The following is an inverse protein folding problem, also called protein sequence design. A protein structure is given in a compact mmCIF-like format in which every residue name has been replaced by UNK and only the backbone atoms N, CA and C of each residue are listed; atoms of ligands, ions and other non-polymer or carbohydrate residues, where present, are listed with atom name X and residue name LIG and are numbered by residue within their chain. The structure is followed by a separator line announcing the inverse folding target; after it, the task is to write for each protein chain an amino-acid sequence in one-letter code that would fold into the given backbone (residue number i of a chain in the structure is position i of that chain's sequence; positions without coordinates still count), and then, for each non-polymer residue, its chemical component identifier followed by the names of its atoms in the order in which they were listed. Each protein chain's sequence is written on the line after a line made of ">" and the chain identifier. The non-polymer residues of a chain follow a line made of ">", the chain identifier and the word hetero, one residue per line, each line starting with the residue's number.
data_IF_667970399949
#
_entry.id   IF_667970399949
#
_cell.length_a   1.000
_cell.length_b   1.000
_cell.length_c   1.000
_cell.angle_alpha   90.00
_cell.angle_beta   90.00
_cell.angle_gamma   90.00
#
_symmetry.space_group_name_H-M   'P 1'
#
loop_
_entity.id
_entity.type
_entity.pdbx_description
1 polymer ?
#
# COMPACT_ATOMS: atom_id res chain seq x y z
N UNK A 1 14.70 -36.34 -41.27
CA UNK A 1 13.63 -35.20 -40.07
C UNK A 1 14.00 -35.36 -39.39
N UNK A 2 13.95 -33.24 -39.79
CA UNK A 2 14.78 -32.03 -39.43
C UNK A 2 13.54 -31.57 -38.15
N UNK A 3 13.61 -31.64 -36.97
CA UNK A 3 12.94 -31.47 -35.50
C UNK A 3 12.59 -29.82 -36.22
N UNK A 4 11.17 -29.00 -36.15
CA UNK A 4 10.65 -28.14 -36.64
C UNK A 4 11.15 -26.88 -35.43
N UNK A 5 12.51 -26.22 -35.35
CA UNK A 5 13.17 -25.17 -34.45
C UNK A 5 11.46 -23.97 -34.48
N UNK A 6 10.84 -23.80 -35.23
CA UNK A 6 9.63 -22.58 -35.42
C UNK A 6 8.60 -22.97 -33.87
N UNK A 7 8.84 -24.33 -33.91
CA UNK A 7 7.72 -24.60 -32.94
C UNK A 7 7.97 -23.89 -31.37
N UNK A 8 9.83 -24.21 -30.88
CA UNK A 8 9.96 -23.92 -30.02
C UNK A 8 10.39 -22.43 -30.04
N UNK A 9 10.21 -21.62 -30.80
CA UNK A 9 10.45 -19.97 -30.40
C UNK A 9 8.82 -19.40 -30.58
N UNK A 10 8.00 -20.12 -30.97
CA UNK A 10 6.37 -19.81 -30.13
C UNK A 10 5.41 -20.11 -29.22
N UNK A 11 6.00 -21.09 -29.15
CA UNK A 11 5.52 -21.38 -27.61
C UNK A 11 5.94 -21.03 -26.30
N UNK A 12 7.43 -20.66 -26.37
CA UNK A 12 8.28 -20.33 -25.49
C UNK A 12 8.13 -18.58 -25.33
N UNK A 13 8.01 -17.69 -26.11
CA UNK A 13 7.39 -16.26 -26.26
C UNK A 13 5.69 -16.39 -25.91
N UNK A 14 4.88 -17.25 -26.36
CA UNK A 14 3.63 -16.76 -26.39
C UNK A 14 3.06 -17.60 -23.84
N UNK A 15 3.98 -18.14 -23.89
CA UNK A 15 3.87 -18.91 -22.27
C UNK A 15 4.54 -17.27 -21.75
N UNK A 16 5.63 -17.06 -22.27
CA UNK A 16 6.20 -15.67 -21.35
C UNK A 16 5.56 -14.64 -20.64
N UNK A 17 5.06 -14.34 -22.04
CA UNK A 17 4.20 -12.98 -22.12
C UNK A 17 2.61 -13.66 -21.35
N UNK A 18 2.26 -14.52 -21.04
CA UNK A 18 1.24 -14.68 -20.17
C UNK A 18 1.38 -14.70 -19.14
N UNK A 19 2.76 -15.17 -18.59
CA UNK A 19 2.96 -15.42 -17.33
C UNK A 19 3.86 -14.32 -16.71
N UNK A 20 4.27 -13.29 -17.32
CA UNK A 20 4.44 -12.04 -17.23
C UNK A 20 3.10 -10.87 -17.16
N UNK A 21 2.32 -11.09 -17.83
CA UNK A 21 0.90 -10.41 -17.56
C UNK A 21 0.21 -10.58 -16.27
N UNK A 22 -0.16 -11.99 -15.75
CA UNK A 22 -0.35 -12.45 -14.37
C UNK A 22 0.51 -11.94 -13.19
N UNK A 23 2.19 -11.26 -13.40
CA UNK A 23 2.72 -10.59 -12.50
C UNK A 23 2.23 -9.90 -12.40
N UNK A 24 2.54 -8.98 -13.43
CA UNK A 24 2.04 -7.20 -13.69
C UNK A 24 0.41 -7.17 -12.58
N UNK A 25 -0.44 -7.92 -13.28
CA UNK A 25 -1.80 -7.47 -12.54
C UNK A 25 -1.62 -7.76 -11.07
N UNK A 26 -1.13 -9.16 -10.71
CA UNK A 26 -1.02 -9.69 -9.31
C UNK A 26 -0.28 -8.17 -8.59
N UNK A 27 0.49 -7.57 -8.82
CA UNK A 27 1.70 -6.59 -8.31
C UNK A 27 0.62 -5.58 -8.59
N UNK A 28 0.09 -5.34 -9.80
CA UNK A 28 -0.98 -3.53 -9.44
C UNK A 28 -1.91 -4.30 -8.34
N UNK A 29 -2.46 -5.20 -8.09
CA UNK A 29 -4.05 -5.62 -7.18
C UNK A 29 -3.41 -5.34 -5.77
N UNK A 30 -1.91 -5.94 -5.85
CA UNK A 30 -1.67 -6.01 -4.30
C UNK A 30 -1.25 -4.72 -4.18
N UNK A 31 -0.64 -3.70 -5.14
CA UNK A 31 -0.19 -1.83 -4.74
C UNK A 31 -1.72 -1.46 -4.72
N UNK A 32 -2.55 -1.65 -5.58
CA UNK A 32 -3.82 -1.06 -4.95
C UNK A 32 -4.48 -1.06 -4.02
N UNK A 33 -4.62 -2.23 -4.05
CA UNK A 33 -5.17 -2.66 -2.24
C UNK A 33 -4.83 -2.20 -1.47
N UNK A 34 -3.13 -1.87 -1.50
CA UNK A 34 -2.40 -1.44 -0.72
C UNK A 34 -2.77 0.18 -0.11
N UNK A 35 -3.51 0.65 -1.05
CA UNK A 35 -4.16 2.34 -0.76
C UNK A 35 -5.22 2.41 -0.70
N UNK A 36 -5.87 0.94 -0.64
CA UNK A 36 -7.30 1.31 0.74
C UNK A 36 -6.97 1.20 2.20
N UNK A 37 -5.77 0.51 2.65
CA UNK A 37 -5.33 1.05 4.01
C UNK A 37 -4.90 2.31 4.40
N UNK A 38 -4.40 3.07 3.33
CA UNK A 38 -3.59 4.05 3.81
C UNK A 38 -4.68 5.41 3.90
N UNK A 39 -5.32 5.09 2.64
CA UNK A 39 -6.33 6.75 2.81
C UNK A 39 -7.79 5.94 4.04
N UNK A 40 -7.85 4.40 4.55
CA UNK A 40 -8.84 4.49 5.78
C UNK A 40 -7.96 4.54 7.04
N UNK A 41 -6.99 4.40 6.88
CA UNK A 41 -5.78 4.99 7.80
C UNK A 41 -5.49 6.31 8.20
N UNK A 42 -5.47 7.05 7.38
CA UNK A 42 -5.37 8.55 7.26
C UNK A 42 -6.60 9.46 7.85
N UNK A 43 -7.75 8.88 7.34
CA UNK A 43 -9.10 9.29 7.37
C UNK A 43 -9.45 9.10 8.69
N UNK A 44 -8.98 7.81 9.49
CA UNK A 44 -9.62 7.43 10.67
C UNK A 44 -8.70 8.23 11.84
N UNK A 45 -6.92 8.22 11.55
CA UNK A 45 -6.11 9.02 12.15
C UNK A 45 -6.70 10.75 12.38
N UNK A 46 -7.19 11.23 11.29
CA UNK A 46 -7.57 12.92 11.17
C UNK A 46 -8.42 12.75 12.41
N UNK A 47 -10.12 11.98 12.80
CA UNK A 47 -11.08 11.88 13.13
C UNK A 47 -11.10 11.10 14.34
N UNK A 48 -9.91 10.42 15.04
CA UNK A 48 -9.83 10.19 16.18
C UNK A 48 -8.57 11.04 16.78
N UNK A 49 -7.95 11.70 16.05
CA UNK A 49 -6.92 12.99 16.21
C UNK A 49 -6.34 12.69 17.62
N UNK A 50 -5.29 12.33 17.40
CA UNK A 50 -4.81 11.53 18.51
C UNK A 50 -4.16 12.74 19.56
N UNK A 51 -5.01 13.28 20.31
CA UNK A 51 -5.42 14.20 21.47
C UNK A 51 -3.95 13.70 22.73
N UNK A 52 -4.05 11.94 22.35
CA UNK A 52 -3.16 11.71 23.53
C UNK A 52 -1.69 12.01 22.90
N UNK A 53 -1.21 12.51 22.10
CA UNK A 53 0.09 12.78 21.40
C UNK A 53 0.14 14.33 21.33
N UNK A 54 -0.85 15.24 22.12
CA UNK A 54 -0.57 16.18 22.15
C UNK A 54 0.33 17.00 23.58
N UNK A 55 1.09 15.83 24.27
CA UNK A 55 1.22 16.19 25.45
C UNK A 55 3.03 15.91 25.47
N UNK A 56 3.09 14.87 24.81
CA UNK A 56 5.32 14.52 24.31
C UNK A 56 5.25 13.63 23.38
N UNK A 57 6.20 14.17 22.38
CA UNK A 57 6.48 13.40 21.36
C UNK A 57 7.09 12.11 21.34
N UNK A 58 7.84 12.12 22.33
CA UNK A 58 8.51 11.15 22.62
C UNK A 58 7.82 9.91 23.06
N UNK A 59 6.35 10.07 23.39
CA UNK A 59 4.79 8.92 23.78
C UNK A 59 4.95 8.32 22.22
N UNK A 60 4.95 8.92 21.11
CA UNK A 60 4.68 8.78 19.90
C UNK A 60 5.55 7.86 19.35
N UNK A 61 6.94 8.14 19.30
CA UNK A 61 7.91 7.73 19.16
C UNK A 61 8.38 6.11 19.57
N UNK A 62 8.08 6.21 20.80
CA UNK A 62 8.18 4.57 21.39
C UNK A 62 7.04 3.41 21.08
N UNK A 63 5.96 4.61 20.99
CA UNK A 63 4.52 3.61 20.47
C UNK A 63 4.44 3.26 19.29
N UNK A 64 5.42 4.13 18.45
CA UNK A 64 5.42 4.01 16.71
C UNK A 64 6.49 2.62 16.98
N UNK A 65 7.41 3.08 17.63
CA UNK A 65 8.55 1.92 17.74
C UNK A 65 8.39 0.28 18.17
N UNK A 66 7.30 0.01 19.25
CA UNK A 66 6.70 -1.02 19.69
C UNK A 66 5.91 -1.56 18.79
N UNK A 67 5.14 -0.66 17.99
CA UNK A 67 4.11 -1.35 16.91
C UNK A 67 5.23 -1.64 15.98
N UNK A 68 5.84 -0.55 15.34
CA UNK A 68 6.86 -1.12 14.17
C UNK A 68 7.50 -2.64 14.40
N UNK A 69 8.23 -2.76 15.27
CA UNK A 69 9.13 -3.62 15.65
C UNK A 69 8.02 -4.95 16.16
N UNK A 70 6.71 -4.70 16.60
CA UNK A 70 5.42 -5.81 17.08
C UNK A 70 5.05 -6.54 15.57
N UNK A 71 5.05 -5.44 14.38
CA UNK A 71 4.56 -5.82 13.11
C UNK A 71 6.05 -6.27 12.29
N UNK A 72 6.78 -5.94 12.76
CA UNK A 72 8.24 -6.48 11.60
C UNK A 72 8.32 -8.17 12.36
N UNK A 73 8.16 -8.39 13.56
CA UNK A 73 8.55 -9.22 14.20
C UNK A 73 7.02 -10.30 13.75
N UNK A 74 6.04 -9.65 13.68
CA UNK A 74 4.89 -10.61 13.13
C UNK A 74 4.82 -10.71 11.83
N UNK A 75 5.71 -9.84 11.03
CA UNK A 75 5.63 -9.74 8.72
C UNK A 75 6.66 -11.33 8.78
N UNK A 76 7.88 -10.98 9.70
CA UNK A 76 8.75 -12.34 9.92
C UNK A 76 8.41 -13.64 9.84
N UNK A 77 7.43 -13.95 10.73
CA UNK A 77 7.14 -14.90 11.15
C UNK A 77 5.88 -15.58 9.98
N UNK A 78 5.35 -14.54 9.29
CA UNK A 78 4.72 -14.95 8.28
C UNK A 78 4.98 -14.19 6.90
N UNK A 79 5.79 -14.40 6.48
CA UNK A 79 6.36 -14.04 5.44
C UNK A 79 6.29 -14.50 3.93
N UNK A 80 5.71 -15.88 3.76
CA UNK A 80 5.46 -16.83 3.18
C UNK A 80 3.80 -17.37 2.64
N UNK A 81 3.02 -16.10 3.18
CA UNK A 81 1.40 -16.62 2.94
C UNK A 81 1.00 -15.44 3.58
N UNK A 82 -0.25 -16.07 2.50
CA UNK A 82 -1.44 -14.63 2.35
C UNK A 82 -1.93 -13.83 3.74
N UNK A 83 -1.70 -14.52 5.12
CA UNK A 83 -1.61 -13.90 6.38
C UNK A 83 -0.79 -13.04 6.45
N UNK A 84 0.65 -13.07 5.82
CA UNK A 84 1.51 -11.99 5.78
C UNK A 84 1.16 -10.35 5.29
N UNK A 85 0.01 -10.96 3.76
CA UNK A 85 -0.11 -9.98 2.82
C UNK A 85 -1.63 -9.17 4.03
N UNK A 86 -2.35 -9.55 4.83
CA UNK A 86 -3.09 -9.29 5.45
C UNK A 86 -2.20 -8.30 6.33
N UNK A 87 -1.11 -8.80 7.44
CA UNK A 87 -0.38 -8.27 8.48
C UNK A 87 0.11 -6.91 7.40
N UNK A 88 0.41 -6.89 6.53
CA UNK A 88 1.29 -5.74 6.01
C UNK A 88 0.19 -4.81 5.10
N UNK A 89 -1.19 -5.31 5.32
CA UNK A 89 -1.92 -4.08 4.84
C UNK A 89 -2.42 -3.75 6.45
N UNK A 90 -2.52 -4.68 7.60
CA UNK A 90 -2.84 -3.56 9.07
C UNK A 90 -1.63 -2.72 9.38
N UNK A 91 -0.18 -3.35 8.31
CA UNK A 91 1.04 -2.22 9.45
C UNK A 91 0.49 -0.62 7.98
N UNK A 92 0.39 -1.09 6.71
CA UNK A 92 0.09 0.05 6.31
C UNK A 92 -0.87 0.97 6.26
N UNK A 93 -1.74 0.65 6.82
CA UNK A 93 -2.78 0.87 7.49
C UNK A 93 -2.64 1.81 8.60
N UNK A 94 -1.64 1.22 9.73
CA UNK A 94 -0.53 1.97 10.67
C UNK A 94 0.31 3.20 10.30
N UNK A 95 0.58 2.84 9.44
CA UNK A 95 1.04 4.05 8.78
C UNK A 95 0.81 5.12 8.00
N UNK A 96 -0.62 4.47 7.72
CA UNK A 96 -1.56 5.68 7.00
C UNK A 96 -2.00 6.79 8.71
N UNK A 97 -2.71 6.15 9.47
CA UNK A 97 -2.87 6.61 10.83
C UNK A 97 -1.74 7.52 11.35
N UNK A 98 -0.24 7.11 11.68
CA UNK A 98 0.58 8.27 11.43
C UNK A 98 0.69 9.61 10.69
N UNK A 99 0.57 9.54 9.28
CA UNK A 99 0.70 9.99 8.38
C UNK A 99 -0.72 11.79 8.78
N UNK A 100 -1.90 11.05 9.28
CA UNK A 100 -2.60 11.96 9.81
C UNK A 100 -2.40 13.49 10.63
N UNK A 101 -0.72 13.01 11.18
CA UNK A 101 -0.36 14.35 11.78
C UNK A 101 0.21 15.35 11.01
N UNK A 102 0.79 15.09 10.18
CA UNK A 102 1.24 15.46 8.60
C UNK A 102 0.17 16.34 7.77
N UNK A 103 -1.00 15.40 7.80
CA UNK A 103 -1.98 15.81 6.92
C UNK A 103 -2.93 16.98 7.91
N UNK A 104 -3.07 16.66 9.00
CA UNK A 104 -3.02 17.74 10.02
C UNK A 104 -2.62 19.07 9.65
N UNK A 105 -1.57 19.44 9.67
CA UNK A 105 -0.61 20.50 9.34
C UNK A 105 -1.01 21.10 8.06
N UNK A 106 -1.31 19.93 6.92
CA UNK A 106 -1.93 20.40 5.60
C UNK A 106 -3.63 20.93 5.50
N UNK A 107 -4.16 20.52 6.08
CA UNK A 107 -5.76 20.74 6.40
C UNK A 107 -5.24 22.13 7.46
N UNK A 108 -4.36 22.88 7.82
CA UNK A 108 -4.24 23.79 8.05
C UNK A 108 -4.37 25.36 7.14
N UNK A 109 -4.51 25.06 6.14
CA UNK A 109 -3.80 25.53 4.85
C UNK A 109 -5.70 26.23 4.22
N UNK A 110 -6.40 26.89 4.01
CA UNK A 110 -7.23 27.15 3.29
C UNK A 110 -8.08 26.60 2.33
N UNK A 111 -6.94 25.45 1.50
CA UNK A 111 -7.48 24.63 0.60
C UNK A 111 -6.93 22.90 1.23
N UNK A 112 -6.62 22.99 2.28
CA UNK A 112 -5.85 21.78 2.66
C UNK A 112 -6.59 20.16 1.86
N UNK A 113 -7.96 20.46 2.59
CA UNK A 113 -8.38 19.32 2.68
C UNK A 113 -8.82 18.65 1.10
N UNK A 114 -8.72 20.26 0.32
CA UNK A 114 -9.10 19.57 -1.51
C UNK A 114 -7.96 19.37 -1.64
N UNK A 115 -6.83 19.84 -1.40
CA UNK A 115 -5.70 19.33 -2.07
C UNK A 115 -5.18 17.87 -1.83
N UNK A 116 -5.14 17.07 -0.62
CA UNK A 116 -5.00 16.57 0.15
C UNK A 116 -5.70 15.29 -0.53
N UNK A 117 -7.04 15.55 -0.89
CA UNK A 117 -8.17 14.56 -1.35
C UNK A 117 -8.09 14.80 -3.00
N UNK A 118 -8.00 15.53 -3.74
CA UNK A 118 -7.43 15.91 -4.70
C UNK A 118 -6.25 14.57 -5.03
N UNK A 119 -4.87 14.99 -4.74
CA UNK A 119 -4.06 14.33 -4.44
C UNK A 119 -3.80 12.87 -4.40
N UNK A 120 -4.53 12.51 -3.40
CA UNK A 120 -4.29 11.23 -3.20
C UNK A 120 -5.15 10.30 -3.95
N UNK A 121 -6.86 10.98 -4.45
CA UNK A 121 -7.42 10.18 -5.04
C UNK A 121 -7.05 10.21 -6.47
N UNK A 122 -6.55 11.39 -7.43
CA UNK A 122 -5.49 11.21 -8.10
C UNK A 122 -4.83 10.01 -8.11
N UNK A 123 -3.80 10.09 -7.26
CA UNK A 123 -2.80 8.95 -7.54
C UNK A 123 -3.30 7.64 -7.53
N UNK A 124 -4.21 7.22 -6.27
CA UNK A 124 -5.12 6.10 -6.06
C UNK A 124 -6.16 5.82 -7.27
N UNK A 125 -6.45 6.62 -8.40
CA UNK A 125 -7.25 7.02 -9.60
C UNK A 125 -6.85 6.23 -10.71
N UNK A 126 -5.38 6.60 -10.52
CA UNK A 126 -4.54 6.44 -11.83
C UNK A 126 -3.99 4.82 -11.63
N UNK A 127 -3.72 4.62 -10.23
CA UNK A 127 -3.20 3.33 -9.86
C UNK A 127 -4.27 1.93 -9.81
N UNK A 128 -5.55 2.56 -9.84
CA UNK A 128 -6.54 1.29 -9.49
C UNK A 128 -7.13 1.30 -11.20
N UNK A 129 -6.83 2.50 -12.04
CA UNK A 129 -7.07 2.69 -13.43
C UNK A 129 -6.20 1.22 -14.15
N UNK A 130 -4.76 1.88 -13.93
CA UNK A 130 -3.73 0.80 -14.39
C UNK A 130 -4.44 -0.35 -14.01
N UNK A 131 -4.45 -0.85 -12.68
CA UNK A 131 -5.13 -2.18 -12.00
C UNK A 131 -5.94 -2.80 -12.52
N UNK A 132 -6.74 -1.86 -13.20
CA UNK A 132 -8.34 -2.60 -14.14
C UNK A 132 -8.09 -3.26 -15.61
N UNK A 133 -7.61 -1.98 -16.25
CA UNK A 133 -6.79 -2.61 -17.49
C UNK A 133 -6.06 -3.12 -17.69
N UNK A 134 -4.71 -3.35 -16.76
CA UNK A 134 -3.80 -4.34 -17.12
C UNK A 134 -4.51 -6.12 -16.59
#
# INVERSE_FOLDING_TARGET
>A
MIPDISRFQSTGNAETVAVKNKVLKNTYMLLSASMVPTVAGAWIGIKFGFSLFSGSPLLSMLLFMGIAFGFFFAIEKFKNSTTGVYLLLGFTFFMGLMLSRLLGFALGMQNGAQLIGLAAAGTGGIFFGMSVLS
#
